data_IF_901395979196
#
_entry.id   IF_901395979196
#
_cell.length_a   1.000
_cell.length_b   1.000
_cell.length_c   1.000
_cell.angle_alpha   90.00
_cell.angle_beta   90.00
_cell.angle_gamma   90.00
#
_symmetry.space_group_name_H-M   'P 1'
#
loop_
_entity.id
_entity.type
_entity.pdbx_description
1 polymer ?
#
# COMPACT_ATOMS: atom_id res chain seq x y z
N UNK A 1 1.30 -15.41 3.31
CA UNK A 1 2.96 -15.59 2.40
C UNK A 1 2.24 -15.71 0.82
N UNK A 2 3.02 -15.14 0.01
CA UNK A 2 2.64 -15.66 -1.36
C UNK A 2 3.72 -16.34 -1.63
N UNK A 3 3.27 -17.00 -2.63
CA UNK A 3 4.48 -18.31 -3.48
C UNK A 3 4.42 -17.42 -5.02
N UNK A 4 5.62 -17.72 -5.97
CA UNK A 4 5.43 -17.53 -7.10
C UNK A 4 6.71 -18.84 -7.46
N UNK A 5 6.13 -19.51 -8.48
CA UNK A 5 7.55 -19.93 -9.34
C UNK A 5 6.79 -20.25 -10.94
N UNK A 6 7.59 -19.59 -11.66
CA UNK A 6 7.56 -19.03 -12.78
C UNK A 6 7.59 -20.43 -13.88
N UNK A 7 8.11 -21.76 -13.39
CA UNK A 7 8.83 -22.57 -14.59
C UNK A 7 9.77 -22.32 -15.05
N UNK A 8 10.36 -22.98 -16.16
CA UNK A 8 11.30 -22.58 -17.29
C UNK A 8 10.67 -22.05 -18.10
N UNK A 9 11.09 -20.51 -18.28
CA UNK A 9 10.46 -19.76 -19.37
C UNK A 9 10.75 -20.47 -21.13
N UNK A 10 9.93 -21.17 -21.57
CA UNK A 10 10.36 -21.28 -23.06
C UNK A 10 10.85 -20.05 -24.18
N UNK A 11 9.96 -19.25 -23.87
CA UNK A 11 10.18 -17.90 -24.29
C UNK A 11 10.52 -17.01 -23.60
N UNK A 12 10.58 -15.46 -24.36
CA UNK A 12 10.55 -14.41 -23.35
C UNK A 12 8.66 -13.82 -22.96
N UNK A 13 9.23 -14.17 -21.38
CA UNK A 13 7.95 -14.24 -20.49
C UNK A 13 8.01 -12.91 -19.53
N UNK A 14 7.43 -12.26 -19.84
CA UNK A 14 6.47 -10.92 -18.18
C UNK A 14 6.03 -12.12 -17.09
N UNK A 15 6.27 -12.31 -16.19
CA UNK A 15 6.01 -12.46 -14.52
C UNK A 15 4.94 -11.89 -14.31
N UNK A 16 4.21 -12.00 -13.72
CA UNK A 16 3.36 -10.39 -13.30
C UNK A 16 2.45 -11.50 -11.97
N UNK A 17 1.90 -10.53 -11.09
CA UNK A 17 1.38 -10.54 -9.77
C UNK A 17 0.20 -11.59 -10.05
N UNK A 18 -0.09 -12.21 -11.34
CA UNK A 18 -1.39 -12.64 -11.57
C UNK A 18 -0.26 -14.40 -10.98
N UNK A 19 0.88 -14.63 -10.85
CA UNK A 19 1.14 -15.96 -10.97
C UNK A 19 1.68 -16.21 -9.47
N UNK A 20 0.68 -14.77 -8.58
CA UNK A 20 1.32 -14.96 -6.99
C UNK A 20 0.43 -15.85 -6.45
N UNK A 21 0.33 -17.23 -6.07
CA UNK A 21 -0.23 -17.91 -4.72
C UNK A 21 -0.29 -17.95 -3.62
N UNK A 22 -1.35 -17.43 -3.12
CA UNK A 22 -1.53 -17.29 -1.93
C UNK A 22 -1.92 -18.35 -1.10
N UNK A 23 -1.22 -18.70 0.43
CA UNK A 23 -1.76 -19.73 1.21
C UNK A 23 -2.81 -19.41 1.66
N UNK A 24 -3.24 -17.80 1.91
CA UNK A 24 -3.89 -17.24 2.90
C UNK A 24 -4.89 -16.55 1.33
N UNK A 25 -6.62 -16.50 1.67
CA UNK A 25 -7.77 -16.49 0.79
C UNK A 25 -7.65 -14.78 1.12
N UNK A 26 -7.41 -14.05 2.25
CA UNK A 26 -7.56 -12.59 2.33
C UNK A 26 -6.36 -12.04 1.77
N UNK A 27 -5.48 -12.69 1.82
CA UNK A 27 -3.85 -11.91 1.07
C UNK A 27 -3.68 -11.91 -0.15
N UNK A 28 -4.02 -10.80 -0.77
CA UNK A 28 -4.31 -11.01 -2.73
C UNK A 28 -3.36 -10.26 -3.02
N UNK A 29 -2.56 -9.70 -4.03
CA UNK A 29 -2.24 -9.05 -4.86
C UNK A 29 -3.76 -7.76 -4.97
N UNK A 30 -3.04 -6.63 -5.23
CA UNK A 30 -3.97 -5.57 -5.96
C UNK A 30 -4.63 -5.10 -7.52
N UNK A 31 -3.68 -5.92 -7.92
CA UNK A 31 -3.99 -6.03 -9.61
C UNK A 31 -3.33 -7.27 -9.37
N UNK A 32 -3.29 -7.73 -10.68
CA UNK A 32 -2.73 -8.96 -11.24
C UNK A 32 -1.97 -8.97 -12.43
N UNK A 33 -1.92 -7.19 -12.34
CA UNK A 33 -1.21 -6.92 -14.29
C UNK A 33 0.00 -6.45 -13.44
N UNK A 34 0.26 -6.37 -11.92
CA UNK A 34 1.70 -5.88 -11.48
C UNK A 34 2.96 -6.36 -12.36
N UNK A 35 3.61 -5.96 -12.99
CA UNK A 35 4.85 -6.86 -13.70
C UNK A 35 5.68 -6.73 -12.56
N UNK A 36 6.66 -8.33 -12.50
CA UNK A 36 7.88 -8.77 -11.60
C UNK A 36 8.80 -8.82 -11.87
N UNK A 37 9.09 -9.94 -13.18
CA UNK A 37 9.73 -9.44 -13.92
C UNK A 37 10.09 -10.13 -15.38
N UNK A 38 10.83 -9.10 -16.03
CA UNK A 38 10.88 -10.30 -17.18
C UNK A 38 12.01 -11.55 -17.43
N UNK A 39 11.73 -12.52 -17.81
CA UNK A 39 12.53 -13.93 -18.06
C UNK A 39 12.83 -13.93 -19.64
N UNK A 40 13.98 -13.91 -20.10
CA UNK A 40 14.39 -14.61 -21.17
C UNK A 40 14.27 -16.06 -21.08
N UNK A 41 14.06 -16.75 -22.78
CA UNK A 41 14.06 -18.07 -22.77
C UNK A 41 15.07 -19.00 -21.99
N UNK A 42 14.92 -19.49 -20.93
CA UNK A 42 15.50 -20.61 -20.31
C UNK A 42 15.93 -20.14 -19.16
N UNK A 43 15.29 -18.60 -18.34
CA UNK A 43 15.27 -18.21 -16.71
C UNK A 43 14.14 -18.54 -15.89
N UNK A 44 14.24 -19.23 -15.06
CA UNK A 44 13.33 -18.98 -14.15
C UNK A 44 13.18 -18.71 -12.97
N UNK A 45 12.10 -18.03 -12.56
CA UNK A 45 12.07 -17.39 -11.04
C UNK A 45 11.18 -17.86 -9.74
N UNK A 46 11.70 -18.12 -8.81
CA UNK A 46 10.90 -18.86 -7.65
C UNK A 46 11.33 -18.04 -6.38
N UNK A 47 10.28 -17.35 -6.23
CA UNK A 47 10.21 -16.39 -4.74
C UNK A 47 9.23 -16.66 -3.34
N UNK A 48 9.41 -16.64 -2.53
CA UNK A 48 8.66 -15.82 -1.63
C UNK A 48 8.28 -14.64 -1.12
N UNK A 49 6.78 -14.15 -1.12
CA UNK A 49 6.91 -12.61 -0.85
C UNK A 49 6.15 -13.29 0.76
N UNK A 50 6.67 -12.00 1.58
CA UNK A 50 5.95 -12.02 3.23
C UNK A 50 5.29 -10.60 3.38
N UNK A 51 3.71 -10.50 2.66
CA UNK A 51 3.15 -9.21 3.03
C UNK A 51 3.02 -9.27 5.09
N UNK A 52 3.08 -7.58 5.02
CA UNK A 52 2.98 -7.70 6.44
C UNK A 52 2.30 -6.05 6.32
N UNK A 53 1.39 -5.41 7.27
CA UNK A 53 0.79 -4.36 7.10
C UNK A 53 2.10 -3.26 7.94
N UNK A 54 2.47 -1.78 7.44
CA UNK A 54 3.25 -0.86 7.90
C UNK A 54 2.78 0.46 7.44
N UNK A 55 3.39 1.48 8.05
CA UNK A 55 2.98 2.91 7.77
C UNK A 55 4.01 3.52 7.01
N UNK A 56 3.76 4.86 6.48
CA UNK A 56 4.57 4.91 5.34
C UNK A 56 5.56 6.39 5.84
N UNK A 57 5.55 6.17 7.10
CA UNK A 57 6.43 6.64 8.21
C UNK A 57 7.64 6.11 8.63
N UNK A 58 7.31 4.75 8.12
CA UNK A 58 8.45 3.58 8.62
C UNK A 58 9.07 3.74 7.04
N UNK A 59 8.61 3.49 6.00
CA UNK A 59 9.07 3.26 4.69
C UNK A 59 7.74 3.69 3.70
N UNK A 60 8.69 4.30 2.39
CA UNK A 60 7.27 4.75 1.85
C UNK A 60 6.57 3.60 0.79
N UNK A 61 7.70 2.55 0.84
CA UNK A 61 6.48 1.24 0.49
C UNK A 61 5.23 0.90 0.71
N UNK A 62 4.80 1.65 2.17
CA UNK A 62 3.87 1.62 2.86
C UNK A 62 2.81 2.81 2.34
N UNK A 63 3.37 3.68 1.69
CA UNK A 63 2.46 4.79 1.60
C UNK A 63 0.71 4.02 0.88
N UNK A 64 0.20 4.61 1.51
CA UNK A 64 -1.67 4.42 0.74
C UNK A 64 -1.78 5.22 0.25
N UNK A 65 -0.88 6.63 -0.44
CA UNK A 65 -1.75 7.53 -1.10
C UNK A 65 -0.32 8.11 -1.88
N UNK A 66 -0.42 8.54 -3.18
CA UNK A 66 0.55 8.97 -3.97
C UNK A 66 0.10 10.58 -3.76
N UNK A 67 -0.84 10.78 -3.70
CA UNK A 67 -1.04 12.54 -3.74
C UNK A 67 -2.00 12.60 -2.77
N UNK A 68 -1.62 13.83 -1.36
CA UNK A 68 -2.50 13.73 -0.86
C UNK A 68 -2.36 16.19 -0.44
N UNK A 69 -3.37 16.46 -1.35
CA UNK A 69 -3.36 17.84 -1.08
C UNK A 69 -4.63 18.76 -0.37
N UNK A 70 -4.32 19.42 0.61
CA UNK A 70 -5.52 20.48 0.95
C UNK A 70 -5.36 21.75 0.13
N UNK A 71 -6.34 22.25 -0.99
CA UNK A 71 -6.37 23.74 -1.43
C UNK A 71 -7.40 24.54 -0.85
N UNK A 72 -7.48 25.75 -0.85
CA UNK A 72 -8.45 26.61 -0.40
C UNK A 72 -9.30 27.03 -2.12
N UNK A 73 -10.78 27.10 -1.74
CA UNK A 73 -11.44 27.62 -2.77
C UNK A 73 -11.45 28.92 -2.39
N UNK A 74 -12.35 29.59 -3.65
CA UNK A 74 -12.49 31.07 -3.60
C UNK A 74 -13.88 31.63 -2.78
N UNK A 75 -14.04 30.24 -1.84
CA UNK A 75 -15.17 30.87 -0.76
C UNK A 75 -14.83 30.58 0.12
N UNK A 76 -14.70 31.67 1.20
CA UNK A 76 -14.36 31.63 2.61
C UNK A 76 -14.81 30.21 3.31
N UNK A 77 -13.81 29.36 4.35
CA UNK A 77 -14.21 28.22 4.57
C UNK A 77 -14.41 26.91 3.93
N UNK A 78 -14.07 26.98 2.51
CA UNK A 78 -14.23 26.03 1.36
C UNK A 78 -12.91 25.39 1.34
N UNK A 79 -12.75 24.32 1.33
CA UNK A 79 -11.38 23.51 1.42
C UNK A 79 -11.73 22.46 -0.18
N UNK A 80 -10.70 21.87 -0.64
CA UNK A 80 -10.62 21.08 -0.99
C UNK A 80 -9.60 19.78 -0.91
N UNK A 81 -9.77 18.59 -0.53
CA UNK A 81 -9.21 17.58 -0.08
C UNK A 81 -9.17 16.53 -1.25
N UNK A 82 -7.99 16.33 -2.26
CA UNK A 82 -7.60 15.47 -2.72
C UNK A 82 -7.02 14.40 -2.54
N UNK A 83 -6.94 13.30 -2.61
CA UNK A 83 -6.81 11.76 -2.55
C UNK A 83 -6.32 10.95 -3.65
N UNK A 84 -5.24 10.43 -3.76
CA UNK A 84 -4.93 9.75 -5.34
C UNK A 84 -4.20 8.51 -4.53
N UNK A 85 -4.89 7.72 -4.40
CA UNK A 85 -4.44 6.40 -3.63
C UNK A 85 -3.73 5.56 -4.71
N UNK A 86 -2.46 4.66 -4.32
CA UNK A 86 -1.66 3.62 -4.40
C UNK A 86 -2.49 2.76 -4.83
N UNK A 87 -3.35 2.22 -4.63
CA UNK A 87 -4.34 1.25 -5.27
C UNK A 87 -4.53 0.16 -3.82
N UNK A 88 -3.57 0.26 -2.83
CA UNK A 88 -3.71 -0.57 -1.62
C UNK A 88 -4.78 -0.21 -0.49
N UNK A 89 -5.32 0.89 -0.85
CA UNK A 89 -7.12 0.93 0.20
C UNK A 89 -7.21 1.94 -0.88
N UNK A 90 -8.83 2.44 -1.02
CA UNK A 90 -9.90 3.11 -1.35
C UNK A 90 -9.26 4.44 -0.69
N UNK A 91 -9.50 5.64 -1.19
CA UNK A 91 -9.49 7.03 -1.02
C UNK A 91 -10.47 7.44 0.12
N UNK A 92 -11.49 6.94 0.55
CA UNK A 92 -12.50 7.28 1.70
C UNK A 92 -11.48 6.03 2.77
N UNK A 93 -11.31 4.94 2.60
CA UNK A 93 -10.48 4.04 3.65
C UNK A 93 -9.32 4.87 4.29
N UNK A 94 -8.91 5.73 3.11
CA UNK A 94 -6.98 6.43 3.66
C UNK A 94 -7.41 7.52 4.31
N UNK A 95 -8.75 8.40 4.15
CA UNK A 95 -9.58 9.54 4.85
C UNK A 95 -9.31 9.11 6.48
N UNK A 96 -10.26 8.18 6.65
CA UNK A 96 -10.45 7.75 8.08
C UNK A 96 -9.75 7.22 8.60
N UNK A 97 -8.68 6.26 8.33
CA UNK A 97 -7.56 6.24 8.57
C UNK A 97 -6.49 6.97 9.08
N UNK A 98 -6.51 7.97 8.58
CA UNK A 98 -5.49 8.73 8.64
C UNK A 98 -6.16 9.63 9.36
N UNK A 99 -7.43 10.24 9.81
CA UNK A 99 -8.22 10.60 10.98
C UNK A 99 -8.35 9.77 12.22
N UNK A 100 -8.82 8.49 12.17
CA UNK A 100 -8.54 7.86 13.51
C UNK A 100 -6.81 7.31 13.98
N UNK A 101 -5.83 7.54 12.91
CA UNK A 101 -4.43 7.67 13.54
C UNK A 101 -4.10 9.61 14.39
N UNK A 102 -4.44 10.05 13.09
CA UNK A 102 -4.79 11.66 14.11
C UNK A 102 -4.96 12.16 15.11
N UNK A 103 -6.42 11.17 15.70
CA UNK A 103 -7.02 11.06 16.77
C UNK A 103 -6.52 10.70 18.11
N UNK A 104 -5.80 9.00 17.59
CA UNK A 104 -4.76 8.67 18.65
C UNK A 104 -3.87 8.86 18.77
N UNK A 105 -3.02 9.54 18.09
CA UNK A 105 -1.84 10.47 18.23
C UNK A 105 -2.06 12.03 19.61
N UNK A 106 -3.19 12.59 18.93
CA UNK A 106 -3.85 13.32 20.06
C UNK A 106 -3.86 13.72 21.16
N UNK A 107 -4.67 11.98 21.08
CA UNK A 107 -4.97 11.44 22.76
C UNK A 107 -3.48 11.16 23.55
N UNK A 108 -2.50 10.22 22.98
CA UNK A 108 -1.45 9.86 23.29
C UNK A 108 -0.64 11.49 24.04
N UNK A 109 -0.65 12.57 23.33
CA UNK A 109 0.09 13.63 23.45
C UNK A 109 -0.82 14.13 24.68
N UNK A 110 -1.96 14.46 24.94
CA UNK A 110 -3.06 14.58 26.23
C UNK A 110 -2.79 13.96 27.17
N UNK A 111 -2.40 12.35 26.93
CA UNK A 111 -1.70 11.86 27.86
C UNK A 111 -0.45 12.09 28.68
N UNK A 112 0.12 12.57 27.85
CA UNK A 112 1.87 12.83 28.50
C UNK A 112 1.68 14.44 28.77
N UNK A 113 0.50 15.63 28.58
CA UNK A 113 0.45 16.21 29.12
C UNK A 113 -0.08 16.34 30.50
N UNK A 114 -1.03 15.42 30.89
CA UNK A 114 -2.27 14.96 31.66
C UNK A 114 -0.71 14.92 33.23
N UNK A 115 0.16 13.88 32.87
CA UNK A 115 1.59 13.47 33.44
C UNK A 115 3.16 14.37 33.79
N UNK A 116 2.66 15.41 32.99
CA UNK A 116 3.66 16.26 33.14
C UNK A 116 3.55 16.93 34.33
N UNK A 117 4.59 16.85 35.70
CA UNK A 117 4.51 17.54 36.88
C UNK A 117 5.23 18.51 36.83
#
# INVERSE_FOLDING_TARGET
>A
MLVLDSGNAETTKIVTSAELESKDQVVKPTSEQIPIVHLASGQRIKLEAYARLGRGTEHAKWNSANISTLTNTDKEDEYILTVETTGSLEPKQIILAGIEELSKRLEEFKGILVNLK
#
